data_IF_752347621030
#
_entry.id   IF_752347621030
#
_cell.length_a   1.000
_cell.length_b   1.000
_cell.length_c   1.000
_cell.angle_alpha   90.00
_cell.angle_beta   90.00
_cell.angle_gamma   90.00
#
_symmetry.space_group_name_H-M   'P 1'
#
loop_
_entity.id
_entity.type
_entity.pdbx_description
1 polymer ?
#
# COMPACT_ATOMS: atom_id res chain seq x y z
N UNK A 1 1.49 14.00 8.59
CA UNK A 1 0.21 14.08 7.92
C UNK A 1 -1.27 12.87 8.12
N UNK A 2 -1.77 12.80 7.47
CA UNK A 2 -2.93 11.84 7.88
C UNK A 2 -2.81 10.56 7.08
N UNK A 3 -1.93 9.98 6.01
CA UNK A 3 -1.09 8.92 6.09
C UNK A 3 -0.10 8.31 7.70
N UNK A 4 0.74 9.25 7.80
CA UNK A 4 1.45 8.97 9.31
C UNK A 4 0.77 8.73 10.20
N UNK A 5 -0.54 9.10 10.65
CA UNK A 5 -1.50 9.04 11.53
C UNK A 5 -2.19 7.89 11.58
N UNK A 6 -2.82 7.16 10.38
CA UNK A 6 -3.47 6.16 9.89
C UNK A 6 -2.36 4.74 10.34
N UNK A 7 -1.26 4.73 9.53
CA UNK A 7 -0.21 3.80 8.97
C UNK A 7 0.51 3.46 9.60
N UNK A 8 1.06 4.75 10.25
CA UNK A 8 1.92 4.56 11.34
C UNK A 8 3.59 4.26 11.27
N UNK A 9 3.78 4.09 9.84
CA UNK A 9 5.13 3.28 9.22
C UNK A 9 4.11 2.74 8.18
N UNK A 10 5.27 2.20 7.35
CA UNK A 10 4.57 0.93 6.62
C UNK A 10 3.75 0.11 6.63
N UNK A 11 2.95 -0.32 6.25
CA UNK A 11 1.43 -0.48 6.10
C UNK A 11 1.69 -2.00 6.23
N UNK A 12 2.31 -2.57 5.39
CA UNK A 12 2.45 -3.95 5.12
C UNK A 12 2.57 -4.63 6.53
N UNK A 13 1.77 -6.33 6.50
CA UNK A 13 1.80 -7.01 7.32
C UNK A 13 3.22 -7.39 8.41
N UNK A 14 4.00 -7.22 9.35
CA UNK A 14 4.86 -7.37 10.30
C UNK A 14 6.24 -6.51 9.98
N UNK A 15 5.82 -5.87 9.09
CA UNK A 15 7.15 -4.62 8.72
C UNK A 15 6.94 -3.51 9.68
N UNK A 16 8.13 -3.50 10.55
CA UNK A 16 8.52 -2.39 11.94
C UNK A 16 8.73 -0.72 11.31
N UNK A 17 8.91 -1.03 10.12
CA UNK A 17 9.39 0.56 9.09
C UNK A 17 9.07 1.92 9.75
N UNK A 18 9.61 2.67 10.14
CA UNK A 18 9.39 4.02 10.53
C UNK A 18 8.85 5.17 9.38
N UNK A 19 7.98 6.04 9.76
CA UNK A 19 6.98 6.70 8.63
C UNK A 19 8.19 7.76 7.72
N UNK A 20 9.15 8.29 8.30
CA UNK A 20 10.64 8.80 7.77
C UNK A 20 11.26 7.68 6.51
N UNK A 21 10.78 6.16 6.79
CA UNK A 21 11.56 5.61 5.50
C UNK A 21 9.77 5.11 4.49
N UNK A 22 9.35 6.07 4.29
CA UNK A 22 8.17 5.11 3.46
C UNK A 22 7.52 6.35 2.77
N UNK A 23 7.31 5.62 1.67
CA UNK A 23 6.50 6.65 0.69
C UNK A 23 5.05 6.35 0.47
N UNK A 24 4.41 7.10 0.00
CA UNK A 24 3.04 7.14 0.06
C UNK A 24 2.76 6.40 -1.35
N UNK A 25 2.24 4.92 -1.36
CA UNK A 25 1.27 4.80 -2.62
C UNK A 25 0.60 4.48 -3.13
N UNK A 26 0.21 4.83 -4.62
CA UNK A 26 -1.32 4.52 -4.93
C UNK A 26 -1.69 3.29 -5.36
N UNK A 27 -2.60 2.76 -4.86
CA UNK A 27 -3.11 1.50 -5.17
C UNK A 27 -3.96 1.31 -6.00
N UNK A 28 -4.46 2.51 -6.62
CA UNK A 28 -4.99 2.73 -7.70
C UNK A 28 -3.75 3.42 -8.81
N UNK A 29 -2.82 2.79 -9.49
CA UNK A 29 -1.61 3.61 -9.82
C UNK A 29 -2.17 5.11 -10.89
N UNK A 30 -1.45 6.28 -10.26
CA UNK A 30 -1.36 7.87 -10.72
C UNK A 30 -1.57 7.89 -12.13
N UNK A 31 -0.84 7.11 -13.06
CA UNK A 31 -1.09 7.16 -14.70
C UNK A 31 -2.42 6.04 -15.13
N UNK A 32 -3.08 5.86 -14.16
CA UNK A 32 -4.28 5.15 -14.51
C UNK A 32 -5.31 6.08 -14.28
N UNK A 33 -5.32 7.04 -13.56
CA UNK A 33 -6.12 7.78 -13.18
C UNK A 33 -6.45 7.57 -11.62
N UNK A 34 -5.54 7.38 -11.33
CA UNK A 34 -5.83 7.24 -9.44
C UNK A 34 -5.70 8.19 -8.55
N UNK A 35 -6.41 8.89 -7.66
CA UNK A 35 -6.59 10.28 -7.17
C UNK A 35 -5.31 9.96 -6.24
N UNK A 36 -4.75 11.43 -5.78
CA UNK A 36 -4.07 11.16 -4.06
C UNK A 36 -4.95 11.37 -3.52
N UNK A 37 -5.92 10.45 -2.59
CA UNK A 37 -6.75 10.23 -1.68
C UNK A 37 -6.54 9.80 -0.51
N UNK A 38 -6.85 9.80 0.43
CA UNK A 38 -6.37 8.33 1.47
C UNK A 38 -7.44 7.47 1.20
N UNK A 39 -8.50 6.84 0.46
CA UNK A 39 -8.74 5.81 0.44
C UNK A 39 -7.70 5.15 -1.30
N UNK A 40 -7.34 5.61 -1.76
CA UNK A 40 -6.25 5.03 -2.75
C UNK A 40 -5.01 5.20 -2.79
N UNK A 41 -4.06 5.71 -1.28
CA UNK A 41 -2.69 5.69 -0.98
C UNK A 41 -2.39 5.17 0.42
N UNK A 42 -1.60 4.38 0.67
CA UNK A 42 -1.17 4.09 1.87
C UNK A 42 0.73 4.07 2.11
N UNK A 43 1.18 3.83 3.36
CA UNK A 43 2.50 3.91 3.60
C UNK A 43 2.96 2.71 3.18
N UNK A 44 4.22 2.73 2.53
CA UNK A 44 5.05 1.48 2.20
C UNK A 44 6.59 2.11 2.43
N UNK A 45 7.58 0.91 2.86
CA UNK A 45 8.89 1.39 2.68
C UNK A 45 9.46 1.27 1.11
N UNK A 46 10.75 1.17 1.16
CA UNK A 46 10.82 0.87 -0.46
C UNK A 46 10.78 -0.39 -0.90
N UNK A 47 10.93 -1.09 0.57
CA UNK A 47 11.29 -3.07 -0.18
C UNK A 47 9.55 -3.04 -0.64
N UNK A 48 8.65 -2.83 0.41
CA UNK A 48 6.89 -2.99 0.50
C UNK A 48 6.99 -2.49 -1.21
N UNK A 49 6.91 -1.39 -1.08
CA UNK A 49 6.55 -0.29 -2.47
C UNK A 49 6.92 -0.97 -3.40
N UNK A 50 8.23 -1.38 -3.91
CA UNK A 50 8.95 -2.41 -4.91
C UNK A 50 8.10 -3.69 -4.96
N UNK A 51 7.78 -4.40 -3.95
CA UNK A 51 6.96 -5.41 -3.88
C UNK A 51 5.62 -5.36 -4.24
N UNK A 52 4.89 -3.97 -4.55
CA UNK A 52 3.77 -3.70 -4.52
C UNK A 52 3.39 -3.37 -5.71
N UNK A 53 4.84 -2.78 -6.84
CA UNK A 53 4.52 -2.87 -8.25
C UNK A 53 4.61 -3.74 -8.97
N UNK A 54 4.13 -4.80 -8.57
CA UNK A 54 4.31 -6.57 -9.45
C UNK A 54 2.99 -6.24 -10.34
N UNK A 55 2.78 -7.03 -11.75
CA UNK A 55 1.72 -6.53 -11.98
C UNK A 55 0.31 -7.12 -11.90
N UNK A 56 -0.64 -6.66 -11.39
CA UNK A 56 -1.80 -7.90 -10.91
C UNK A 56 -2.28 -8.34 -12.11
N UNK A 57 -2.62 -10.15 -11.66
CA UNK A 57 -2.95 -11.00 -12.50
C UNK A 57 -1.96 -12.01 -13.07
N UNK A 58 -0.49 -11.85 -12.61
CA UNK A 58 0.65 -12.49 -12.43
C UNK A 58 0.18 -13.66 -10.69
N UNK A 59 0.17 -14.82 -11.31
CA UNK A 59 0.56 -15.43 -10.21
C UNK A 59 1.35 -14.94 -9.27
N UNK A 60 1.77 -14.93 -7.67
CA UNK A 60 2.26 -14.49 -6.47
C UNK A 60 2.41 -13.46 -6.37
N UNK A 61 1.41 -12.50 -7.18
CA UNK A 61 1.33 -10.81 -6.62
C UNK A 61 0.08 -10.94 -5.03
N UNK A 62 0.62 -9.81 -4.43
CA UNK A 62 0.21 -9.65 -3.48
C UNK A 62 -1.18 -8.08 -3.90
N UNK A 63 -2.16 -8.26 -3.28
CA UNK A 63 -3.12 -7.18 -3.93
C UNK A 63 -3.36 -6.20 -2.27
N UNK A 64 -3.20 -4.90 -2.75
CA UNK A 64 -3.57 -4.10 -1.35
C UNK A 64 -5.17 -3.64 -1.62
N UNK A 65 -6.24 -3.80 -0.79
CA UNK A 65 -7.43 -2.88 -0.65
C UNK A 65 -7.93 -1.96 0.07
N UNK A 66 -8.38 -1.02 0.24
CA UNK A 66 -9.13 0.01 1.67
C UNK A 66 -10.21 -0.94 1.72
N UNK A 67 -9.94 -0.79 2.78
CA UNK A 67 -11.55 -1.59 3.81
C UNK A 67 -12.66 -0.33 3.90
N UNK A 68 -13.72 -0.49 4.42
CA UNK A 68 -15.42 0.31 4.85
C UNK A 68 -14.41 0.79 6.12
N UNK A 69 -13.19 0.67 7.14
CA UNK A 69 -13.11 1.21 8.03
C UNK A 69 -11.99 1.88 7.95
N UNK A 70 -11.88 2.28 6.33
CA UNK A 70 -10.20 3.28 5.56
C UNK A 70 -9.21 2.42 6.18
N UNK A 71 -9.16 1.28 6.75
CA UNK A 71 -7.83 0.75 6.95
C UNK A 71 -7.31 -0.13 5.65
N UNK A 72 -5.59 -0.10 5.05
CA UNK A 72 -5.30 -0.80 4.34
C UNK A 72 -5.44 -2.49 4.65
N UNK A 73 -5.82 -3.22 3.43
CA UNK A 73 -5.41 -4.82 3.97
C UNK A 73 -4.95 -5.18 2.72
N UNK A 74 -4.12 -5.89 3.32
CA UNK A 74 -3.19 -7.48 2.41
C UNK A 74 -3.66 -8.08 2.00
N UNK A 75 -4.06 -8.66 0.75
CA UNK A 75 -4.36 -10.05 0.29
C UNK A 75 -2.99 -10.36 -0.41
N UNK A 76 -2.67 -11.93 0.49
CA UNK A 76 -1.35 -12.52 -0.16
C UNK A 76 -1.73 -13.19 -1.43
N UNK A 77 -1.16 -13.77 -2.26
CA UNK A 77 -1.17 -14.02 -3.53
C UNK A 77 -1.81 -15.21 -3.44
N UNK A 78 -2.68 -15.56 -4.10
CA UNK A 78 -3.08 -17.33 -4.79
C UNK A 78 -1.86 -17.95 -4.13
N UNK A 79 -2.23 -19.75 -3.59
CA UNK A 79 -0.61 -20.56 -3.55
C UNK A 79 -0.92 -21.39 -5.00
#
# INVERSE_FOLDING_TARGET
TALIARDKGCAFPGCDCVPAWTDAHHIKHWAKGGPTVMDNLVLLCRTHHTLMHRKPGITGTWEIRIGTDHMPWFIPPPG
#
